data_IF_377104195879
#
_entry.id   IF_377104195879
#
_cell.length_a   1.000
_cell.length_b   1.000
_cell.length_c   1.000
_cell.angle_alpha   90.00
_cell.angle_beta   90.00
_cell.angle_gamma   90.00
#
_symmetry.space_group_name_H-M   'P 1'
#
loop_
_entity.id
_entity.type
_entity.pdbx_description
1 polymer ?
#
# COMPACT_ATOMS: atom_id res chain seq x y z
N UNK A 1 3.14 -46.82 51.63
CA UNK A 1 4.72 -45.97 51.60
C UNK A 1 4.65 -45.83 50.15
N UNK A 2 5.84 -44.85 49.82
CA UNK A 2 5.03 -43.85 48.34
C UNK A 2 5.67 -44.72 47.43
N UNK A 3 4.79 -44.82 46.04
CA UNK A 3 5.05 -45.03 44.69
C UNK A 3 6.41 -44.90 44.27
N UNK A 4 6.62 -43.31 44.56
CA UNK A 4 7.98 -42.81 44.18
C UNK A 4 9.37 -43.50 44.87
N UNK A 5 9.10 -44.10 46.17
CA UNK A 5 10.11 -44.58 46.81
C UNK A 5 10.82 -45.90 46.33
N UNK A 6 9.85 -46.79 45.61
CA UNK A 6 9.69 -47.93 44.90
C UNK A 6 10.54 -48.17 43.55
N UNK A 7 10.33 -46.93 42.33
CA UNK A 7 11.08 -46.57 41.70
C UNK A 7 12.69 -45.76 41.40
N UNK A 8 12.87 -45.44 42.36
CA UNK A 8 14.34 -45.14 42.98
C UNK A 8 14.72 -46.77 43.39
N UNK A 9 13.72 -46.66 44.23
CA UNK A 9 14.79 -48.48 45.14
C UNK A 9 15.19 -49.37 43.70
N UNK A 10 13.99 -49.19 42.67
CA UNK A 10 14.43 -49.83 41.50
C UNK A 10 15.73 -49.80 40.10
N UNK A 11 15.66 -48.33 40.18
CA UNK A 11 16.99 -47.92 39.18
C UNK A 11 18.41 -47.40 40.19
N UNK A 12 18.02 -48.03 42.15
CA UNK A 12 19.19 -48.35 42.58
C UNK A 12 19.65 -49.51 42.59
N UNK A 13 18.73 -50.34 41.97
CA UNK A 13 19.06 -51.99 42.31
C UNK A 13 19.46 -52.39 40.91
N UNK A 14 19.11 -51.36 39.79
CA UNK A 14 19.37 -52.31 38.57
C UNK A 14 19.85 -50.88 37.64
N UNK A 15 21.41 -51.04 37.73
CA UNK A 15 22.19 -49.96 37.25
C UNK A 15 22.07 -50.23 35.60
N UNK A 16 22.27 -51.18 35.08
CA UNK A 16 21.94 -51.15 33.68
C UNK A 16 20.58 -50.35 33.12
N UNK A 17 19.45 -50.53 33.47
CA UNK A 17 18.38 -50.22 33.43
C UNK A 17 18.91 -48.77 33.19
N UNK A 18 19.19 -48.04 34.57
CA UNK A 18 19.37 -46.78 34.27
C UNK A 18 20.06 -46.40 33.55
N UNK A 19 21.27 -46.83 33.04
CA UNK A 19 22.27 -46.34 31.91
C UNK A 19 21.61 -46.38 30.84
N UNK A 20 20.68 -47.71 30.22
CA UNK A 20 20.09 -47.78 28.56
C UNK A 20 18.98 -46.42 29.12
N UNK A 21 18.18 -45.96 30.56
CA UNK A 21 17.01 -44.93 30.48
C UNK A 21 18.10 -43.58 29.55
N UNK A 22 19.22 -43.31 30.60
CA UNK A 22 20.59 -42.09 30.08
C UNK A 22 20.42 -41.87 28.70
N UNK A 23 20.84 -43.45 28.63
CA UNK A 23 21.28 -43.05 26.77
C UNK A 23 20.53 -43.25 25.94
N UNK A 24 19.33 -43.85 26.07
CA UNK A 24 17.98 -43.29 25.46
C UNK A 24 17.45 -41.65 25.60
N UNK A 25 17.69 -41.70 26.55
CA UNK A 25 17.20 -40.19 26.94
C UNK A 25 18.13 -39.00 26.60
N UNK A 26 19.51 -39.22 25.71
CA UNK A 26 20.56 -38.43 25.26
C UNK A 26 20.10 -38.30 23.70
N UNK A 27 20.01 -39.70 23.04
CA UNK A 27 20.19 -40.34 21.67
C UNK A 27 18.66 -39.23 21.35
N UNK A 28 17.49 -39.78 21.87
CA UNK A 28 15.89 -39.13 21.60
C UNK A 28 16.31 -37.06 21.65
N UNK A 29 17.51 -36.93 22.74
CA UNK A 29 17.85 -35.13 22.93
C UNK A 29 18.41 -35.12 21.37
N UNK A 30 19.66 -35.76 21.01
CA UNK A 30 20.48 -35.46 20.35
C UNK A 30 19.31 -35.48 19.01
N UNK A 31 18.39 -36.35 18.37
CA UNK A 31 17.76 -36.61 18.00
C UNK A 31 16.46 -35.43 17.27
N UNK A 32 15.80 -34.71 18.73
CA UNK A 32 15.32 -34.08 18.98
C UNK A 32 16.03 -32.46 18.22
N UNK A 33 17.23 -32.13 18.96
CA UNK A 33 18.33 -30.71 18.23
C UNK A 33 18.09 -31.15 17.15
N UNK A 34 18.18 -32.05 16.60
CA UNK A 34 18.33 -31.96 14.55
C UNK A 34 17.19 -31.50 13.94
N UNK A 35 15.82 -31.79 14.36
CA UNK A 35 14.41 -31.11 14.21
C UNK A 35 14.41 -29.93 15.02
N UNK A 36 14.82 -29.28 15.49
CA UNK A 36 14.48 -28.09 16.30
C UNK A 36 14.94 -26.86 15.31
N UNK A 37 13.66 -26.14 14.99
CA UNK A 37 13.14 -24.84 14.21
C UNK A 37 14.15 -24.17 14.64
N UNK A 38 15.31 -23.54 14.30
CA UNK A 38 15.90 -22.26 14.38
C UNK A 38 15.50 -20.95 13.92
N UNK A 39 14.97 -20.30 14.44
CA UNK A 39 13.95 -19.05 14.61
C UNK A 39 14.96 -18.07 15.72
N UNK A 40 15.36 -16.67 14.82
CA UNK A 40 16.20 -15.71 15.31
C UNK A 40 15.53 -14.55 16.15
N UNK A 41 13.54 -14.49 15.95
CA UNK A 41 13.16 -14.28 16.96
C UNK A 41 11.48 -14.92 16.69
N UNK A 42 10.82 -14.85 18.24
CA UNK A 42 9.43 -15.57 17.54
C UNK A 42 8.66 -14.97 16.95
N UNK A 43 7.78 -15.59 16.14
CA UNK A 43 6.72 -15.30 15.65
C UNK A 43 5.70 -14.92 16.10
N UNK A 44 5.23 -13.78 16.48
CA UNK A 44 4.94 -12.80 16.81
C UNK A 44 3.78 -12.26 15.59
N UNK A 45 2.57 -12.78 15.73
CA UNK A 45 1.61 -11.98 14.32
C UNK A 45 1.10 -10.73 15.20
N UNK A 46 0.93 -9.48 14.19
CA UNK A 46 0.91 -7.90 14.32
C UNK A 46 -0.07 -8.27 14.10
N UNK A 47 -1.23 -8.13 14.45
CA UNK A 47 -2.78 -7.70 14.81
C UNK A 47 -3.01 -6.06 14.29
N UNK A 48 -2.56 -5.32 13.34
CA UNK A 48 -2.54 -4.02 13.22
C UNK A 48 -2.95 -3.93 11.89
N UNK A 49 -3.51 -2.26 11.81
CA UNK A 49 -3.86 -1.44 11.00
C UNK A 49 -3.57 0.08 10.73
N UNK A 50 -3.12 0.44 9.45
CA UNK A 50 -2.61 1.80 9.48
C UNK A 50 -3.86 2.15 8.69
N UNK A 51 -4.22 3.57 9.20
CA UNK A 51 -4.76 4.48 8.46
C UNK A 51 -3.86 5.84 7.77
N UNK A 52 -4.12 5.68 7.03
CA UNK A 52 -2.86 6.80 6.47
C UNK A 52 -3.91 8.04 5.64
N UNK A 53 -3.95 9.63 5.44
CA UNK A 53 -4.01 10.35 5.25
C UNK A 53 -3.22 11.45 4.47
N UNK A 54 -3.01 12.01 2.99
CA UNK A 54 -2.13 12.58 2.70
C UNK A 54 -2.76 14.17 2.89
N UNK A 55 -2.39 15.65 3.30
CA UNK A 55 -2.96 16.74 3.23
C UNK A 55 -1.24 17.47 2.41
N UNK A 56 -1.34 17.24 1.34
CA UNK A 56 -0.22 18.19 0.65
C UNK A 56 -0.51 19.64 1.38
N UNK A 57 0.65 20.89 1.74
CA UNK A 57 0.55 21.93 2.31
C UNK A 57 0.06 22.20 3.53
N UNK A 58 -0.03 21.35 4.20
CA UNK A 58 -0.69 21.58 5.35
C UNK A 58 0.40 21.22 6.24
N UNK A 59 0.31 22.04 7.90
CA UNK A 59 1.03 22.03 8.89
C UNK A 59 0.56 20.89 9.50
N UNK A 60 1.79 20.48 10.64
CA UNK A 60 1.54 19.49 11.07
C UNK A 60 0.54 19.53 12.52
N UNK A 61 -0.12 20.74 12.84
CA UNK A 61 -0.68 21.15 13.42
C UNK A 61 -1.83 21.45 12.94
N UNK A 62 -2.11 21.72 11.75
CA UNK A 62 -3.86 21.48 10.85
C UNK A 62 -4.18 19.80 11.09
N UNK A 63 -2.87 19.46 10.72
CA UNK A 63 -3.04 17.87 10.44
C UNK A 63 -3.80 17.18 11.64
N UNK A 64 -3.09 17.91 13.09
CA UNK A 64 -3.22 17.12 14.19
C UNK A 64 -5.01 17.67 14.41
N UNK A 65 -5.10 18.58 14.21
CA UNK A 65 -6.95 18.98 14.43
C UNK A 65 -7.72 19.06 13.72
N UNK A 66 -7.45 18.52 12.43
CA UNK A 66 -8.43 18.73 11.89
C UNK A 66 -8.72 17.28 10.68
N UNK A 67 -7.68 16.18 10.80
CA UNK A 67 -7.51 14.81 10.84
C UNK A 67 -7.09 13.91 11.91
N UNK A 68 -5.93 14.46 12.53
CA UNK A 68 -6.20 13.42 13.66
C UNK A 68 -7.24 13.25 14.33
N UNK A 69 -7.11 14.02 15.25
CA UNK A 69 -8.11 14.60 16.21
C UNK A 69 -9.69 13.27 15.81
N UNK A 70 -10.34 13.91 14.62
CA UNK A 70 -11.46 13.42 14.20
C UNK A 70 -11.35 12.01 13.97
N UNK A 71 -10.59 11.54 13.27
CA UNK A 71 -9.74 10.10 13.29
C UNK A 71 -10.25 9.35 14.34
N UNK A 72 -8.94 9.75 15.43
CA UNK A 72 -8.28 8.83 16.85
C UNK A 72 -10.36 9.15 17.01
N UNK A 73 -10.88 9.96 17.30
CA UNK A 73 -12.28 9.89 18.31
C UNK A 73 -13.40 8.92 17.90
N UNK A 74 -13.24 8.40 16.47
CA UNK A 74 -14.06 7.93 15.43
C UNK A 74 -13.79 6.36 16.14
N UNK A 75 -12.63 6.00 15.54
CA UNK A 75 -12.03 4.76 15.78
C UNK A 75 -11.68 4.05 17.14
N UNK A 76 -11.79 5.22 18.11
CA UNK A 76 -11.43 4.62 19.96
C UNK A 76 -12.43 3.44 20.20
N UNK A 77 -13.43 3.71 20.01
CA UNK A 77 -13.99 2.26 20.11
C UNK A 77 -14.48 1.27 19.16
N UNK A 78 -13.50 0.56 18.46
CA UNK A 78 -13.69 -0.19 17.64
C UNK A 78 -13.38 -1.69 18.33
N UNK A 79 -14.16 -2.97 18.24
CA UNK A 79 -13.90 -3.99 18.67
C UNK A 79 -12.77 -4.51 18.41
N UNK A 80 -12.11 -5.10 19.59
CA UNK A 80 -10.79 -5.65 19.70
C UNK A 80 -9.44 -5.27 19.61
N UNK A 81 -9.97 -3.64 19.17
CA UNK A 81 -8.92 -2.35 19.55
C UNK A 81 -7.98 -2.31 21.52
N UNK A 82 -7.06 -2.35 21.10
CA UNK A 82 -5.81 -2.46 22.17
C UNK A 82 -5.28 -0.88 22.30
N UNK A 83 -4.73 -0.18 21.26
CA UNK A 83 -3.89 0.93 21.04
C UNK A 83 -4.42 1.63 20.00
N UNK A 84 -4.46 2.71 19.66
CA UNK A 84 -4.49 3.52 19.30
C UNK A 84 -3.15 4.35 18.98
N UNK A 85 -2.17 4.81 18.36
CA UNK A 85 -0.88 5.80 18.52
C UNK A 85 -1.22 6.59 16.83
N UNK A 86 -1.06 7.53 16.79
CA UNK A 86 -0.86 8.79 15.78
C UNK A 86 0.49 9.12 15.94
N UNK A 87 0.38 9.78 14.52
CA UNK A 87 1.55 10.77 14.13
C UNK A 87 1.04 11.60 13.31
N UNK A 88 1.19 13.01 13.66
CA UNK A 88 0.44 14.27 12.65
C UNK A 88 2.40 14.38 11.93
N UNK A 89 2.40 14.95 11.01
CA UNK A 89 3.30 15.30 10.26
C UNK A 89 2.57 16.48 8.87
N UNK A 90 4.01 17.35 8.31
CA UNK A 90 3.55 18.27 7.63
C UNK A 90 3.34 17.63 6.20
N UNK A 91 1.98 17.75 6.11
CA UNK A 91 1.18 16.95 4.67
C UNK A 91 0.91 15.49 5.29
N UNK A 92 0.38 15.04 6.13
CA UNK A 92 0.61 13.70 5.99
C UNK A 92 -0.02 13.36 8.14
N UNK A 93 -0.83 12.75 7.77
CA UNK A 93 -1.61 11.85 9.29
C UNK A 93 -1.42 10.56 8.93
N UNK A 94 -0.63 9.76 10.08
CA UNK A 94 -0.66 8.24 9.89
C UNK A 94 -1.15 7.92 11.37
N UNK A 95 -1.69 7.30 11.27
CA UNK A 95 -2.68 6.59 12.62
C UNK A 95 -2.15 4.69 12.66
N UNK A 96 -2.10 4.42 13.65
CA UNK A 96 -1.74 3.08 13.71
C UNK A 96 -3.08 2.38 14.94
N UNK A 97 -3.76 1.66 14.39
CA UNK A 97 -4.74 0.57 15.58
C UNK A 97 -4.13 -0.26 15.32
N UNK A 98 -3.72 -0.98 16.95
CA UNK A 98 -3.37 -2.15 17.33
C UNK A 98 -4.39 -3.02 17.68
N UNK A 99 -4.49 -4.26 17.50
CA UNK A 99 -5.76 -4.88 18.00
C UNK A 99 -5.44 -6.18 19.09
N UNK A 100 -6.44 -6.72 19.81
CA UNK A 100 -5.83 -7.97 20.70
C UNK A 100 -5.81 -9.16 19.52
N UNK A 101 -4.62 -10.24 20.49
CA UNK A 101 -3.97 -11.15 19.41
C UNK A 101 -5.37 -12.10 19.15
N UNK A 102 -5.30 -12.60 17.36
CA UNK A 102 -6.29 -13.18 17.45
C UNK A 102 -7.71 -12.58 17.26
N UNK A 103 -7.57 -11.33 16.75
CA UNK A 103 -8.65 -10.45 16.08
C UNK A 103 -8.93 -11.20 14.71
N UNK A 104 -10.02 -10.69 14.39
CA UNK A 104 -10.11 -11.41 12.72
C UNK A 104 -10.16 -9.65 12.23
N UNK A 105 -9.01 -9.89 11.61
CA UNK A 105 -8.62 -8.17 10.57
C UNK A 105 -9.45 -8.34 9.94
N UNK A 106 -9.74 -8.70 8.85
CA UNK A 106 -10.88 -8.75 7.93
C UNK A 106 -11.83 -8.43 8.54
N UNK A 107 -12.82 -8.49 9.56
CA UNK A 107 -14.00 -7.94 10.00
C UNK A 107 -13.48 -6.65 10.58
N UNK A 108 -12.04 -6.45 11.68
CA UNK A 108 -11.78 -5.17 11.94
C UNK A 108 -11.05 -3.93 10.85
N UNK A 109 -10.75 -4.26 9.58
CA UNK A 109 -10.61 -3.89 8.42
C UNK A 109 -11.81 -3.25 7.92
N UNK A 110 -12.76 -3.92 7.65
CA UNK A 110 -14.17 -3.46 7.07
C UNK A 110 -15.20 -2.77 8.60
N UNK A 111 -14.55 -3.14 9.62
CA UNK A 111 -15.41 -1.80 10.28
C UNK A 111 -14.56 -0.75 10.62
N UNK A 112 -13.42 -0.73 10.46
CA UNK A 112 -12.33 0.59 10.14
C UNK A 112 -12.83 1.43 9.10
N UNK A 113 -13.20 0.65 7.90
CA UNK A 113 -13.44 1.53 6.57
C UNK A 113 -14.80 1.98 6.68
N UNK A 114 -15.71 1.58 7.54
CA UNK A 114 -16.73 2.04 7.67
C UNK A 114 -17.01 3.04 8.19
N UNK A 115 -16.28 3.36 9.76
CA UNK A 115 -16.42 4.23 10.66
C UNK A 115 -15.31 5.54 9.64
N UNK A 116 -14.43 4.94 9.00
CA UNK A 116 -13.85 5.81 8.16
C UNK A 116 -14.64 6.70 7.51
N UNK A 117 -15.64 5.82 6.63
CA UNK A 117 -16.82 6.67 6.10
C UNK A 117 -17.28 7.55 6.13
N UNK A 118 -17.80 7.24 7.75
CA UNK A 118 -19.12 8.07 8.62
C UNK A 118 -18.37 9.65 8.85
N UNK A 119 -17.08 9.64 8.61
CA UNK A 119 -16.39 10.96 9.16
C UNK A 119 -16.69 12.23 8.11
N UNK A 120 -17.20 12.84 8.19
CA UNK A 120 -17.84 14.33 7.32
C UNK A 120 -16.71 15.48 7.31
N UNK A 121 -15.86 15.47 8.54
CA UNK A 121 -15.29 16.91 8.40
C UNK A 121 -13.83 16.52 8.39
N UNK A 122 -13.36 15.78 7.17
CA UNK A 122 -12.17 15.92 6.58
C UNK A 122 -11.69 16.61 5.52
N UNK A 123 -11.18 17.40 5.58
CA UNK A 123 -10.56 18.62 4.58
C UNK A 123 -11.11 18.37 2.89
N UNK A 124 -11.77 18.67 2.49
CA UNK A 124 -11.93 18.42 1.00
C UNK A 124 -10.59 18.35 -0.14
N UNK A 125 -9.54 19.39 0.70
CA UNK A 125 -8.52 19.09 -0.23
C UNK A 125 -7.67 17.63 0.07
N UNK A 126 -7.61 17.00 1.10
CA UNK A 126 -7.16 16.11 1.52
C UNK A 126 -7.42 14.66 0.59
N UNK A 127 -6.51 14.11 0.53
CA UNK A 127 -6.54 12.78 -0.25
C UNK A 127 -7.53 11.62 0.72
N UNK A 128 -8.11 10.57 -0.04
CA UNK A 128 -8.83 9.53 0.73
C UNK A 128 -8.23 9.01 1.72
N UNK A 129 -8.47 8.90 2.96
CA UNK A 129 -7.90 7.58 3.71
C UNK A 129 -7.81 6.51 3.11
N UNK A 130 -6.02 5.79 3.37
CA UNK A 130 -6.28 4.79 3.03
C UNK A 130 -6.07 3.82 4.17
N UNK A 131 -6.81 2.48 4.02
CA UNK A 131 -6.77 1.88 5.30
C UNK A 131 -5.95 0.65 4.92
N UNK A 132 -5.05 0.29 5.56
CA UNK A 132 -3.79 -1.22 5.27
C UNK A 132 -3.82 -1.93 5.85
N UNK A 133 -3.70 -3.39 6.29
CA UNK A 133 -2.80 -4.42 7.78
C UNK A 133 -1.88 -4.13 7.49
N UNK A 134 -1.44 -3.99 8.60
CA UNK A 134 -0.05 -4.25 9.07
C UNK A 134 0.36 -5.79 8.63
N UNK A 135 0.92 -6.11 7.45
CA UNK A 135 1.59 -7.46 6.85
C UNK A 135 3.16 -7.55 7.55
N UNK A 136 3.79 -8.22 8.18
CA UNK A 136 5.03 -8.86 8.29
C UNK A 136 5.37 -9.20 7.35
N UNK A 137 6.40 -8.60 6.55
CA UNK A 137 7.45 -9.01 5.46
C UNK A 137 8.54 -9.51 5.51
N UNK A 138 8.96 -10.99 5.20
CA UNK A 138 10.53 -11.11 5.46
C UNK A 138 11.43 -10.73 4.16
N UNK A 139 11.79 -10.19 3.84
CA UNK A 139 12.81 -9.80 2.74
C UNK A 139 13.56 -11.55 2.52
N UNK A 140 13.21 -11.47 1.32
CA UNK A 140 14.11 -13.24 1.08
C UNK A 140 14.98 -13.10 -0.21
N UNK A 141 14.97 -11.81 -0.84
CA UNK A 141 16.30 -11.54 -1.90
C UNK A 141 15.84 -9.96 -2.48
N UNK A 142 17.29 -9.84 -2.78
CA UNK A 142 17.35 -8.44 -3.41
C UNK A 142 17.86 -8.95 -4.46
N UNK A 143 17.31 -7.91 -6.24
CA UNK A 143 17.79 -8.01 -7.37
C UNK A 143 17.78 -6.59 -7.93
N UNK A 144 19.29 -6.17 -8.49
CA UNK A 144 19.25 -5.08 -8.76
C UNK A 144 19.51 -5.01 -10.41
N UNK A 145 18.18 -3.86 -10.91
CA UNK A 145 17.87 -4.03 -12.70
C UNK A 145 18.71 -3.22 -12.74
N UNK A 146 20.35 -3.29 -13.59
CA UNK A 146 20.65 -2.15 -14.43
C UNK A 146 20.36 -2.05 -15.86
N UNK A 147 20.74 -0.77 -16.62
CA UNK A 147 20.83 -0.53 -17.48
C UNK A 147 21.50 0.39 -18.15
N UNK A 148 21.75 0.23 -19.67
CA UNK A 148 22.96 1.32 -19.69
C UNK A 148 21.75 2.44 -20.82
N UNK A 149 20.64 2.01 -20.87
CA UNK A 149 19.49 2.96 -21.34
C UNK A 149 19.01 3.72 -20.35
N UNK A 150 17.99 4.76 -20.88
CA UNK A 150 17.06 5.91 -19.82
C UNK A 150 16.22 4.49 -19.40
N UNK A 151 16.38 5.41 -17.79
CA UNK A 151 15.18 4.93 -16.72
C UNK A 151 13.55 4.25 -17.80
N UNK A 152 13.44 5.02 -18.29
CA UNK A 152 11.87 5.01 -18.94
C UNK A 152 11.69 3.94 -19.69
N UNK A 153 12.86 3.29 -20.32
CA UNK A 153 12.89 1.88 -20.69
C UNK A 153 12.92 0.74 -20.40
N UNK A 154 13.46 1.15 -18.75
CA UNK A 154 13.18 0.00 -17.86
C UNK A 154 12.37 -0.32 -17.29
N UNK A 155 11.46 1.00 -17.16
CA UNK A 155 9.81 0.72 -16.35
C UNK A 155 9.65 -0.69 -16.84
N UNK A 156 8.95 -0.59 -18.04
CA UNK A 156 8.00 -1.74 -18.67
C UNK A 156 8.69 -3.50 -18.13
N UNK A 157 10.20 -2.96 -18.55
CA UNK A 157 10.68 -4.88 -17.81
C UNK A 157 10.45 -4.71 -16.37
N UNK A 158 10.74 -3.95 -16.00
CA UNK A 158 10.90 -4.03 -14.29
C UNK A 158 9.47 -4.24 -13.66
N UNK A 159 8.44 -4.11 -14.38
CA UNK A 159 7.07 -4.35 -13.85
C UNK A 159 6.33 -5.38 -14.06
N UNK A 160 6.70 -5.90 -15.77
CA UNK A 160 6.49 -7.32 -16.16
C UNK A 160 7.25 -8.17 -15.40
N UNK A 161 8.67 -7.85 -15.05
CA UNK A 161 8.95 -9.13 -14.47
C UNK A 161 8.58 -8.75 -12.94
N UNK A 162 8.20 -7.82 -11.95
CA UNK A 162 7.63 -7.77 -10.78
C UNK A 162 6.11 -8.68 -10.81
N UNK A 163 5.33 -8.79 -11.98
CA UNK A 163 3.90 -9.34 -12.20
C UNK A 163 4.71 -11.03 -12.17
N UNK A 164 5.56 -11.18 -13.22
CA UNK A 164 5.89 -12.42 -13.35
C UNK A 164 6.36 -13.26 -12.03
N UNK A 165 7.45 -12.95 -10.87
CA UNK A 165 7.49 -12.94 -9.70
C UNK A 165 6.44 -12.63 -8.86
N UNK A 166 5.05 -12.55 -8.68
CA UNK A 166 4.11 -12.11 -7.97
C UNK A 166 3.34 -13.60 -8.42
N UNK A 167 3.40 -14.07 -9.69
CA UNK A 167 2.36 -15.35 -10.15
C UNK A 167 2.97 -16.27 -10.38
N UNK A 168 4.85 -16.14 -9.32
CA UNK A 168 5.26 -17.42 -9.17
C UNK A 168 5.21 -17.49 -7.40
N UNK A 169 4.35 -16.82 -6.58
CA UNK A 169 4.34 -16.85 -5.15
C UNK A 169 4.91 -16.24 -4.46
N UNK A 170 5.64 -15.01 -5.01
CA UNK A 170 6.05 -14.04 -4.02
C UNK A 170 5.32 -13.09 -3.49
N UNK A 171 5.42 -12.91 -2.34
CA UNK A 171 3.90 -12.17 -1.62
C UNK A 171 4.15 -11.00 -1.67
N UNK A 172 5.52 -10.36 -2.08
CA UNK A 172 5.42 -8.85 -1.98
C UNK A 172 6.62 -8.36 -2.94
N UNK A 173 7.07 -7.05 -3.63
CA UNK A 173 7.69 -6.94 -4.53
C UNK A 173 7.70 -5.36 -4.25
N UNK A 174 8.30 -4.54 -3.50
CA UNK A 174 9.18 -3.59 -3.24
C UNK A 174 9.72 -3.15 -4.48
N UNK A 175 9.64 -2.05 -5.18
CA UNK A 175 10.37 -0.96 -6.21
C UNK A 175 11.35 0.13 -5.85
N UNK A 176 12.73 0.37 -5.49
CA UNK A 176 12.96 1.79 -5.37
C UNK A 176 13.75 1.89 -6.65
N UNK A 177 14.43 3.26 -6.47
CA UNK A 177 14.84 3.77 -7.60
C UNK A 177 14.15 3.98 -9.00
N UNK A 178 12.91 3.77 -8.96
CA UNK A 178 11.80 4.22 -9.96
C UNK A 178 10.78 4.73 -9.35
N UNK A 179 11.21 6.46 -10.10
CA UNK A 179 10.19 7.47 -9.51
C UNK A 179 8.71 6.81 -10.60
N UNK A 180 7.36 7.14 -9.90
CA UNK A 180 6.44 7.18 -10.52
C UNK A 180 6.29 8.00 -10.80
N UNK A 181 5.31 8.14 -12.19
CA UNK A 181 5.11 9.49 -12.94
C UNK A 181 4.09 10.08 -12.97
N UNK A 182 3.62 11.32 -12.95
CA UNK A 182 2.30 12.02 -13.16
C UNK A 182 2.07 12.80 -14.19
N UNK A 183 0.88 13.04 -14.88
CA UNK A 183 0.79 13.97 -15.78
C UNK A 183 0.45 15.01 -14.81
N UNK A 184 1.25 16.14 -15.13
CA UNK A 184 1.24 17.91 -15.09
C UNK A 184 0.44 18.32 -15.84
N UNK A 185 -0.65 19.23 -15.57
CA UNK A 185 -1.25 20.30 -16.45
C UNK A 185 -0.87 21.18 -15.40
N UNK A 186 0.00 22.29 -16.40
CA UNK A 186 0.81 23.76 -15.29
C UNK A 186 -0.28 24.48 -16.54
N UNK A 187 -0.85 25.58 -15.72
CA UNK A 187 -1.60 26.47 -16.41
C UNK A 187 -1.31 27.76 -15.91
N UNK A 188 -0.45 28.54 -17.21
CA UNK A 188 -0.04 30.23 -16.62
C UNK A 188 -1.06 30.85 -16.09
N UNK A 189 -0.67 31.83 -15.04
CA UNK A 189 -2.11 32.53 -14.34
C UNK A 189 -2.35 33.85 -15.36
N UNK A 190 -1.89 33.72 -16.59
CA UNK A 190 -2.27 34.76 -17.40
C UNK A 190 -3.55 34.30 -18.13
N UNK A 191 -3.25 32.79 -18.44
CA UNK A 191 -4.26 32.22 -19.11
C UNK A 191 -5.58 32.46 -18.33
N UNK A 192 -5.31 31.96 -16.97
CA UNK A 192 -6.42 31.68 -15.83
C UNK A 192 -7.82 32.94 -15.84
N UNK A 193 -6.79 33.74 -15.80
CA UNK A 193 -6.53 35.74 -15.95
C UNK A 193 -7.85 36.04 -17.42
N UNK A 194 -7.38 35.60 -18.67
CA UNK A 194 -7.95 36.10 -19.86
C UNK A 194 -9.41 35.11 -19.76
N UNK A 195 -9.02 33.99 -19.03
CA UNK A 195 -10.67 32.79 -19.14
C UNK A 195 -11.38 33.40 -17.86
N UNK A 196 -11.33 33.91 -17.05
CA UNK A 196 -11.90 34.14 -16.17
C UNK A 196 -12.15 32.64 -15.22
N UNK A 197 -11.53 32.18 -15.26
CA UNK A 197 -11.49 30.29 -14.48
C UNK A 197 -10.89 30.69 -13.82
N UNK A 198 -11.21 30.09 -12.60
CA UNK A 198 -10.24 29.31 -11.35
C UNK A 198 -9.09 28.44 -11.80
N UNK A 199 -8.45 27.68 -11.02
CA UNK A 199 -7.43 26.23 -11.07
C UNK A 199 -8.68 25.26 -10.93
N UNK A 200 -9.78 25.86 -9.44
CA UNK A 200 -10.36 23.94 -9.14
C UNK A 200 -11.33 23.90 -9.97
N UNK A 201 -11.85 24.75 -10.78
CA UNK A 201 -12.90 25.26 -11.66
C UNK A 201 -12.42 24.31 -13.16
N UNK A 202 -11.31 24.73 -13.75
CA UNK A 202 -10.40 23.86 -15.07
C UNK A 202 -10.31 22.40 -14.23
N UNK A 203 -9.64 22.07 -13.08
CA UNK A 203 -9.80 20.87 -12.32
C UNK A 203 -10.91 20.08 -12.21
N UNK A 204 -12.04 20.54 -12.00
CA UNK A 204 -13.26 20.40 -12.10
C UNK A 204 -13.82 20.17 -13.43
N UNK A 205 -13.42 20.44 -14.45
CA UNK A 205 -14.22 20.58 -15.41
C UNK A 205 -12.93 19.35 -15.90
N UNK A 206 -11.94 19.19 -16.01
CA UNK A 206 -11.03 17.93 -16.80
C UNK A 206 -11.27 16.39 -15.11
N UNK A 207 -11.91 16.72 -14.22
CA UNK A 207 -11.96 15.25 -13.24
C UNK A 207 -13.72 14.99 -14.39
N UNK A 208 -14.60 16.14 -14.77
CA UNK A 208 -16.04 15.73 -15.13
C UNK A 208 -15.97 14.91 -16.26
N UNK A 209 -14.86 15.62 -17.56
CA UNK A 209 -14.66 14.88 -18.27
C UNK A 209 -13.78 13.58 -18.60
N UNK A 210 -12.73 13.00 -17.83
CA UNK A 210 -11.80 12.11 -17.53
C UNK A 210 -12.73 11.18 -16.57
N UNK A 211 -13.67 10.48 -17.25
CA UNK A 211 -14.47 9.74 -16.27
C UNK A 211 -15.00 8.44 -17.20
N UNK A 212 -14.78 6.82 -16.91
CA UNK A 212 -15.26 5.83 -17.39
C UNK A 212 -16.46 5.56 -17.51
N UNK A 213 -17.19 6.49 -18.44
CA UNK A 213 -19.16 6.26 -17.85
C UNK A 213 -20.06 4.81 -18.54
N UNK A 214 -20.72 4.16 -17.60
CA UNK A 214 -20.83 2.96 -17.93
C UNK A 214 -21.94 3.40 -19.18
N UNK A 215 -22.31 3.02 -20.59
CA UNK A 215 -23.22 3.61 -21.52
C UNK A 215 -24.70 3.20 -21.08
N UNK A 216 -24.82 1.54 -20.50
CA UNK A 216 -26.01 0.73 -20.27
C UNK A 216 -25.53 -0.69 -20.97
N UNK A 217 -26.64 -1.37 -20.98
CA UNK A 217 -26.96 -2.48 -21.56
C UNK A 217 -27.49 -2.66 -23.09
N UNK A 218 -27.21 -3.17 -24.38
CA UNK A 218 -27.84 -3.46 -25.40
C UNK A 218 -28.15 -4.39 -25.65
N UNK A 219 -29.36 -5.14 -25.71
CA UNK A 219 -30.03 -6.40 -26.42
C UNK A 219 -31.12 -6.11 -26.01
N UNK A 220 -31.84 -7.48 -26.78
CA UNK A 220 -33.74 -8.08 -26.71
C UNK A 220 -33.19 -9.31 -26.76
N UNK A 221 -33.73 -9.73 -25.84
CA UNK A 221 -33.56 -11.49 -25.95
C UNK A 221 -31.51 -12.10 -25.79
N UNK A 222 -31.89 -12.48 -24.73
CA UNK A 222 -30.59 -13.83 -24.19
C UNK A 222 -29.08 -13.23 -24.33
N UNK A 223 -28.39 -12.14 -25.35
CA UNK A 223 -27.12 -11.56 -25.10
C UNK A 223 -27.23 -9.93 -24.53
N UNK A 224 -27.13 -9.60 -23.36
CA UNK A 224 -27.05 -8.50 -22.89
C UNK A 224 -25.45 -8.07 -23.20
N UNK A 225 -25.01 -7.18 -23.91
CA UNK A 225 -23.91 -6.20 -24.39
C UNK A 225 -23.40 -5.33 -23.40
N UNK A 226 -22.84 -5.08 -22.88
CA UNK A 226 -22.42 -4.27 -21.47
C UNK A 226 -21.37 -2.84 -22.43
N UNK A 227 -22.37 -1.71 -23.15
CA UNK A 227 -21.78 -0.47 -23.73
C UNK A 227 -21.15 0.26 -22.79
N UNK A 228 -19.47 0.65 -22.70
CA UNK A 228 -18.65 1.19 -21.47
C UNK A 228 -18.43 2.65 -23.03
N UNK A 229 -18.50 3.81 -22.68
CA UNK A 229 -17.69 4.95 -23.25
C UNK A 229 -16.27 4.84 -22.47
N UNK A 230 -14.99 4.72 -23.27
CA UNK A 230 -13.75 4.89 -22.65
C UNK A 230 -13.62 6.53 -23.23
N UNK A 231 -13.74 7.42 -21.85
CA UNK A 231 -14.14 8.39 -22.00
C UNK A 231 -12.55 8.86 -20.66
N UNK A 232 -11.97 8.15 -20.04
CA UNK A 232 -10.83 8.52 -19.46
C UNK A 232 -9.79 8.59 -19.83
N UNK A 233 -9.07 9.48 -20.02
CA UNK A 233 -7.40 10.44 -20.57
C UNK A 233 -6.67 9.78 -20.01
N UNK A 234 -5.80 8.94 -20.06
CA UNK A 234 -4.47 8.65 -19.43
C UNK A 234 -3.31 8.84 -20.29
N UNK A 235 -3.59 9.88 -21.13
CA UNK A 235 -2.34 10.14 -22.09
C UNK A 235 -2.02 11.97 -21.81
N UNK A 236 -0.87 12.16 -22.07
CA UNK A 236 -0.39 13.84 -22.08
C UNK A 236 -1.14 14.27 -23.38
N UNK A 237 -1.65 13.70 -24.11
CA UNK A 237 -1.89 13.90 -25.67
C UNK A 237 -4.02 13.87 -25.34
N UNK A 238 -3.86 12.73 -24.59
CA UNK A 238 -5.73 12.38 -24.29
C UNK A 238 -6.08 13.87 -23.39
N UNK A 239 -5.13 14.26 -22.31
CA UNK A 239 -5.48 15.65 -22.13
C UNK A 239 -5.49 16.87 -22.53
N UNK A 240 -4.96 17.04 -23.47
CA UNK A 240 -4.78 18.14 -24.44
C UNK A 240 -5.88 18.36 -25.21
N UNK A 241 -6.75 17.07 -25.89
CA UNK A 241 -7.98 17.41 -26.44
C UNK A 241 -8.98 17.35 -25.36
N UNK A 242 -8.99 17.84 -24.06
CA UNK A 242 -10.63 17.56 -23.48
C UNK A 242 -10.68 19.35 -23.20
N UNK A 243 -12.28 19.16 -23.94
CA UNK A 243 -12.48 21.00 -23.85
C UNK A 243 -12.80 21.36 -22.98
N UNK A 244 -12.56 22.35 -22.36
CA UNK A 244 -12.31 23.47 -21.18
C UNK A 244 -13.89 24.49 -21.86
N UNK A 245 -14.06 25.10 -22.88
CA UNK A 245 -14.87 26.54 -23.34
C UNK A 245 -15.46 25.94 -24.84
N UNK A 246 -16.60 26.62 -24.81
CA UNK A 246 -16.68 27.47 -26.46
C UNK A 246 -16.30 28.68 -26.32
N UNK A 247 -14.73 29.03 -27.42
CA UNK A 247 -14.87 30.63 -27.48
C UNK A 247 -16.10 30.98 -28.17
N UNK A 248 -16.11 32.57 -27.64
CA UNK A 248 -16.66 33.70 -28.69
C UNK A 248 -17.17 33.76 -29.80
N UNK A 249 -16.43 32.86 -30.45
CA UNK A 249 -16.58 32.41 -32.13
C UNK A 249 -17.15 30.86 -32.40
N UNK A 250 -18.33 30.68 -30.92
CA UNK A 250 -17.71 28.77 -31.74
C UNK A 250 -16.85 27.83 -31.94
N UNK A 251 -15.67 28.10 -31.21
CA UNK A 251 -14.32 27.15 -31.48
C UNK A 251 -14.55 26.38 -30.19
N UNK A 252 -13.89 25.23 -29.87
CA UNK A 252 -13.76 24.43 -29.01
C UNK A 252 -12.81 25.05 -28.25
N UNK A 253 -12.40 25.37 -27.25
CA UNK A 253 -10.99 25.73 -26.32
C UNK A 253 -10.67 24.65 -25.43
N UNK A 254 -9.51 23.63 -25.55
CA UNK A 254 -8.91 22.63 -25.22
C UNK A 254 -8.03 22.83 -24.22
N UNK A 255 -7.96 22.31 -22.85
CA UNK A 255 -6.67 22.19 -22.03
C UNK A 255 -5.53 22.24 -22.61
N UNK A 256 -5.44 21.57 -24.08
CA UNK A 256 -3.97 21.51 -24.84
C UNK A 256 -3.70 23.32 -25.14
N UNK A 257 -4.79 24.29 -25.58
CA UNK A 257 -4.73 25.40 -25.80
C UNK A 257 -4.20 26.45 -24.90
N UNK A 258 -4.46 26.08 -23.09
CA UNK A 258 -4.08 27.08 -22.21
C UNK A 258 -3.23 26.42 -21.12
N UNK A 259 -2.66 25.00 -21.38
CA UNK A 259 -2.15 24.51 -20.32
C UNK A 259 -0.38 23.79 -21.24
N UNK A 260 0.16 23.91 -20.40
CA UNK A 260 1.76 23.01 -20.55
C UNK A 260 1.34 21.16 -19.62
N UNK A 261 1.33 20.34 -20.95
CA UNK A 261 1.17 19.30 -20.31
C UNK A 261 1.98 18.77 -20.39
N UNK A 262 2.67 18.04 -19.41
CA UNK A 262 4.08 16.91 -19.61
C UNK A 262 4.00 16.06 -18.72
N UNK A 263 4.26 14.92 -19.10
CA UNK A 263 4.67 13.45 -17.87
C UNK A 263 5.98 14.00 -17.55
N UNK A 264 5.79 13.86 -15.83
CA UNK A 264 7.29 14.16 -15.13
C UNK A 264 7.35 13.02 -14.18
N UNK A 265 8.22 12.77 -13.83
CA UNK A 265 8.32 12.11 -12.50
C UNK A 265 7.67 13.12 -11.52
N UNK A 266 7.12 12.41 -10.71
CA UNK A 266 6.30 12.93 -9.53
C UNK A 266 7.51 13.47 -8.87
N UNK A 267 7.78 14.32 -7.99
CA UNK A 267 8.35 15.36 -7.28
C UNK A 267 8.71 14.52 -5.88
N UNK A 268 10.12 14.65 -4.90
CA UNK A 268 10.51 13.67 -4.18
C UNK A 268 10.84 12.65 -3.74
N UNK A 269 11.10 12.07 -5.31
CA UNK A 269 11.03 10.35 -5.36
C UNK A 269 12.98 10.60 -5.73
N UNK A 270 13.63 8.85 -5.20
CA UNK A 270 14.92 9.35 -5.26
C UNK A 270 15.27 8.12 -6.34
N UNK A 271 16.44 8.67 -7.13
CA UNK A 271 16.98 7.96 -8.30
C UNK A 271 18.17 6.91 -7.68
N UNK A 272 18.54 6.09 -8.15
CA UNK A 272 19.44 5.00 -7.05
C UNK A 272 20.34 4.95 -8.59
N UNK A 273 21.49 4.97 -8.47
CA UNK A 273 22.76 4.52 -9.31
C UNK A 273 23.90 3.57 -8.35
N UNK A 274 24.36 2.64 -9.55
CA UNK A 274 25.53 1.92 -8.99
C UNK A 274 26.53 2.19 -10.20
N UNK A 275 27.86 2.30 -9.79
CA UNK A 275 28.82 2.87 -10.90
C UNK A 275 28.36 3.18 -12.24
N UNK A 276 27.92 4.59 -12.08
CA UNK A 276 27.39 5.57 -12.92
C UNK A 276 26.20 5.32 -13.32
N UNK A 277 25.65 3.91 -13.65
CA UNK A 277 24.77 3.79 -14.08
C UNK A 277 23.27 4.03 -13.47
N UNK A 278 22.04 4.30 -14.09
CA UNK A 278 20.85 3.85 -13.08
C UNK A 278 20.17 2.29 -12.82
N UNK A 279 20.06 2.49 -11.75
CA UNK A 279 19.49 1.15 -11.22
C UNK A 279 18.23 1.08 -10.54
N UNK A 280 17.30 -0.15 -10.73
CA UNK A 280 16.05 -0.27 -9.80
C UNK A 280 16.35 -1.25 -9.36
N UNK A 281 16.03 -0.98 -7.82
CA UNK A 281 16.08 -2.22 -7.15
C UNK A 281 15.15 -2.86 -6.70
N UNK A 282 14.51 -4.21 -6.70
CA UNK A 282 13.65 -4.78 -6.44
C UNK A 282 14.01 -6.19 -4.94
N UNK A 283 12.76 -5.47 -3.91
CA UNK A 283 13.29 -6.41 -2.87
C UNK A 283 11.86 -7.06 -2.77
N UNK A 284 12.41 -8.57 -2.89
CA UNK A 284 11.34 -9.35 -2.78
C UNK A 284 10.95 -10.14 -1.68
N UNK A 285 9.85 -10.32 -1.06
CA UNK A 285 9.55 -10.69 0.28
C UNK A 285 8.43 -11.72 0.51
N UNK A 286 8.53 -12.41 1.45
CA UNK A 286 7.20 -13.54 1.81
C UNK A 286 6.14 -12.64 3.14
N UNK A 287 5.29 -13.40 3.16
CA UNK A 287 4.98 -13.06 4.03
C UNK A 287 5.20 -14.29 5.41
N UNK A 288 5.56 -13.61 6.66
CA UNK A 288 6.01 -14.15 7.73
C UNK A 288 4.90 -15.58 8.29
N UNK A 289 3.73 -15.71 7.63
CA UNK A 289 2.67 -16.98 7.89
C UNK A 289 3.12 -18.07 6.31
N UNK A 290 3.18 -17.51 5.32
CA UNK A 290 3.45 -18.64 4.56
C UNK A 290 4.59 -19.76 3.91
#
# INVERSE_FOLDING_TARGET
>A
MAPLSALLIFFTHHRVAANLLMVLMILSGVWGLSKLNTQFFPTFELDAATVRVVWSGASAEDVESSIVTPVERELRNLNGLKNITSTAATGLAAITLEFDAGTDMGMALDEVNERMAQIRNLPTTAEKPEVTRVVRYEQIARLLVASDAKLDELRPLVYQFKEELLQRGIARIDIHGLPKEEIAIQIPALRLQELGLSLEQIAAKIGQQSRDLPAGLVGKDDVARQLRSLGQQRSAEGFMALPLQSDAQGGLLTVGDVAEIARRPREDQRYYFSAGRAVVELTLQRTATA
#
